data_IF_997299659143
#
_entry.id   IF_997299659143
#
_cell.length_a   1.000
_cell.length_b   1.000
_cell.length_c   1.000
_cell.angle_alpha   90.00
_cell.angle_beta   90.00
_cell.angle_gamma   90.00
#
_symmetry.space_group_name_H-M   'P 1'
#
loop_
_entity.id
_entity.type
_entity.pdbx_description
1 polymer ?
#
# COMPACT_ATOMS: atom_id res chain seq x y z
N UNK A 1 -3.01 -6.44 17.04
CA UNK A 1 -3.53 -6.55 15.54
C UNK A 1 -2.37 -6.70 14.64
N UNK A 2 -2.72 -7.60 13.91
CA UNK A 2 -1.38 -8.23 12.80
C UNK A 2 -1.58 -7.83 11.32
N UNK A 3 -0.56 -6.13 10.67
CA UNK A 3 -0.86 -5.56 9.79
C UNK A 3 0.11 -5.68 8.89
N UNK A 4 -0.11 -6.30 7.82
CA UNK A 4 0.94 -5.91 6.57
C UNK A 4 0.14 -4.72 5.67
N UNK A 5 1.36 -3.58 5.75
CA UNK A 5 1.55 -2.37 4.80
C UNK A 5 2.28 -2.14 3.45
N UNK A 6 1.48 -2.05 2.36
CA UNK A 6 2.11 -1.88 1.40
C UNK A 6 2.27 -0.93 1.06
N UNK A 7 3.36 0.00 1.18
CA UNK A 7 3.24 1.85 0.75
C UNK A 7 4.62 2.08 0.44
N UNK A 8 5.17 3.32 0.13
CA UNK A 8 6.33 4.24 0.54
C UNK A 8 6.44 4.37 2.09
N UNK A 9 7.62 4.01 2.17
CA UNK A 9 8.69 4.31 3.90
C UNK A 9 10.00 4.67 3.71
N UNK A 10 10.38 5.46 4.62
CA UNK A 10 11.39 6.04 5.02
C UNK A 10 12.05 6.60 3.49
N UNK A 11 11.46 7.72 2.54
CA UNK A 11 11.53 8.48 1.78
C UNK A 11 10.72 9.22 1.58
N UNK A 12 11.09 10.36 0.66
CA UNK A 12 10.89 11.81 0.68
C UNK A 12 9.59 11.78 -0.52
N UNK A 13 8.28 11.38 -0.07
CA UNK A 13 6.86 11.41 -0.50
C UNK A 13 6.08 11.83 0.44
N UNK A 14 5.03 12.27 0.08
CA UNK A 14 3.55 12.16 1.08
C UNK A 14 3.22 11.15 1.64
N UNK A 15 3.03 10.02 0.51
CA UNK A 15 2.53 8.78 1.13
C UNK A 15 3.62 7.92 2.22
N UNK A 16 4.39 8.27 1.97
CA UNK A 16 5.69 7.88 3.28
C UNK A 16 5.30 8.46 4.49
N UNK A 17 5.16 10.23 4.39
CA UNK A 17 4.93 10.72 6.08
C UNK A 17 3.77 10.44 6.41
N UNK A 18 2.95 9.80 5.71
CA UNK A 18 1.55 9.65 6.27
C UNK A 18 1.21 7.93 6.51
N UNK A 19 1.87 7.02 5.76
CA UNK A 19 1.90 5.85 6.10
C UNK A 19 3.06 5.86 7.39
N UNK A 20 4.25 6.42 7.40
CA UNK A 20 4.96 6.24 8.84
C UNK A 20 4.30 7.15 10.30
N UNK A 21 3.36 7.92 9.69
CA UNK A 21 3.03 8.57 10.85
C UNK A 21 1.57 7.50 11.88
N UNK A 22 1.19 7.06 10.61
CA UNK A 22 0.39 5.95 11.15
C UNK A 22 0.66 4.84 11.73
N UNK A 23 1.57 4.01 10.70
CA UNK A 23 2.44 3.01 11.60
C UNK A 23 2.95 2.82 12.43
N UNK A 24 3.99 3.81 12.67
CA UNK A 24 4.76 3.56 14.20
C UNK A 24 3.71 4.02 15.08
N UNK A 25 2.63 4.89 15.12
CA UNK A 25 1.44 4.62 15.95
C UNK A 25 0.61 3.53 15.94
N UNK A 26 0.87 2.81 15.48
CA UNK A 26 0.47 1.16 15.23
C UNK A 26 0.79 0.30 16.24
N UNK A 27 2.39 0.46 15.91
CA UNK A 27 3.37 0.01 16.53
C UNK A 27 3.37 0.52 18.17
N UNK A 28 3.18 2.07 18.54
CA UNK A 28 3.35 2.59 19.53
C UNK A 28 1.93 1.89 20.69
N UNK A 29 0.98 1.49 19.92
CA UNK A 29 -0.37 0.82 20.62
C UNK A 29 -0.20 -0.64 20.68
N UNK A 30 0.82 -1.20 20.26
CA UNK A 30 1.28 -2.80 20.49
C UNK A 30 0.35 -3.39 18.88
N UNK A 31 0.33 -2.57 18.10
CA UNK A 31 0.00 -4.11 16.79
C UNK A 31 1.05 -4.11 16.23
N UNK A 32 1.09 -5.39 15.93
CA UNK A 32 1.81 -5.73 14.75
C UNK A 32 2.25 -5.39 13.53
N UNK A 33 3.20 -4.90 13.24
CA UNK A 33 3.33 -3.97 11.60
C UNK A 33 4.51 -4.55 10.80
N UNK A 34 3.79 -4.65 9.92
CA UNK A 34 5.01 -5.51 8.56
C UNK A 34 4.71 -4.29 7.30
N UNK A 35 5.61 -3.49 7.32
CA UNK A 35 5.98 -2.89 6.25
C UNK A 35 6.78 -3.41 4.85
N UNK A 36 5.83 -3.20 3.68
CA UNK A 36 6.36 -3.64 2.22
C UNK A 36 6.69 -2.75 2.14
N UNK A 37 8.06 -2.27 1.39
CA UNK A 37 8.28 -0.97 0.84
C UNK A 37 9.24 -0.96 -0.55
N UNK A 38 9.51 0.13 -1.43
CA UNK A 38 10.25 -0.18 -2.63
C UNK A 38 11.65 -0.38 -2.49
N UNK A 39 12.05 -0.64 -2.91
CA UNK A 39 13.59 -1.05 -3.17
C UNK A 39 14.83 0.42 -3.17
N UNK A 40 15.71 0.03 -3.50
CA UNK A 40 16.78 1.33 -2.67
C UNK A 40 16.65 2.28 -4.67
N UNK A 41 17.00 0.63 -5.17
CA UNK A 41 17.20 1.78 -6.50
C UNK A 41 15.99 2.30 -7.05
N UNK A 42 14.33 1.81 -6.85
CA UNK A 42 13.65 2.28 -7.49
C UNK A 42 12.57 2.51 -6.39
N UNK A 43 12.35 3.62 -5.85
CA UNK A 43 11.62 4.11 -4.94
C UNK A 43 10.74 5.66 -5.38
N UNK A 44 9.26 5.90 -4.53
CA UNK A 44 8.49 6.80 -5.06
C UNK A 44 9.15 7.80 -5.08
N UNK A 45 9.96 8.25 -3.89
CA UNK A 45 10.35 9.84 -3.12
C UNK A 45 11.40 10.22 -4.43
N UNK A 46 12.15 11.06 -3.93
CA UNK A 46 13.45 11.55 -4.53
C UNK A 46 14.75 10.93 -3.70
N UNK A 47 14.64 10.78 -2.32
CA UNK A 47 16.17 10.35 -1.77
C UNK A 47 15.12 9.24 -0.86
N UNK A 48 16.06 8.15 -0.19
CA UNK A 48 15.95 7.40 1.55
C UNK A 48 16.07 8.38 2.49
N UNK A 49 15.42 8.56 3.59
CA UNK A 49 15.60 8.88 4.56
C UNK A 49 15.10 8.43 5.78
N UNK A 50 16.07 7.92 6.39
CA UNK A 50 16.42 6.85 7.85
C UNK A 50 16.95 5.57 7.12
N UNK A 51 16.69 4.89 8.48
CA UNK A 51 17.01 3.58 8.70
C UNK A 51 15.93 2.65 8.62
N UNK A 52 15.71 1.60 8.22
CA UNK A 52 14.59 0.42 7.96
C UNK A 52 13.99 0.02 9.05
N UNK A 53 13.58 0.24 10.41
CA UNK A 53 12.96 -0.80 10.82
C UNK A 53 12.95 -2.08 11.07
N UNK A 54 13.18 -3.34 12.18
CA UNK A 54 12.98 -4.34 11.98
C UNK A 54 11.82 -5.04 11.11
N UNK A 55 11.06 -4.13 11.19
CA UNK A 55 9.39 -4.48 10.55
C UNK A 55 9.56 -4.15 9.02
N UNK A 56 10.17 -3.65 8.74
CA UNK A 56 10.36 -2.65 6.91
C UNK A 56 10.79 -3.74 5.96
N UNK A 57 10.29 -3.81 4.57
CA UNK A 57 11.06 -5.18 4.20
C UNK A 57 11.17 -4.67 2.82
N UNK A 58 12.27 -4.21 1.83
CA UNK A 58 12.25 -3.75 0.58
C UNK A 58 11.98 -4.61 -0.43
N UNK A 59 10.77 -5.05 -1.02
CA UNK A 59 10.54 -5.75 -1.65
C UNK A 59 9.60 -5.58 -3.53
N UNK A 60 9.45 -4.38 -3.52
CA UNK A 60 8.76 -4.25 -5.02
C UNK A 60 9.53 -2.61 -5.83
N UNK A 61 9.48 -2.57 -6.49
CA UNK A 61 9.98 -1.25 -7.63
C UNK A 61 8.26 0.02 -7.62
N UNK A 62 8.78 1.02 -8.66
CA UNK A 62 8.03 1.48 -8.53
C UNK A 62 7.03 1.08 -10.40
N UNK A 63 5.41 1.25 -10.45
CA UNK A 63 5.10 0.88 -11.78
C UNK A 63 5.81 1.06 -12.63
N UNK A 64 6.47 2.40 -12.95
CA UNK A 64 6.21 2.86 -14.21
C UNK A 64 8.05 2.84 -14.11
N UNK A 65 9.09 2.41 -13.64
CA UNK A 65 10.41 1.71 -13.55
C UNK A 65 10.63 0.54 -13.80
N UNK A 66 10.43 -0.20 -12.71
CA UNK A 66 11.15 -1.35 -12.70
C UNK A 66 10.03 -2.76 -13.19
N UNK A 67 9.13 -1.88 -12.54
CA UNK A 67 7.30 -2.48 -11.80
C UNK A 67 7.85 -4.04 -11.10
N UNK A 68 8.56 -4.08 -10.72
CA UNK A 68 9.25 -5.20 -9.30
C UNK A 68 8.60 -5.83 -8.23
N UNK A 69 8.55 -7.11 -7.82
CA UNK A 69 7.68 -7.39 -6.78
C UNK A 69 8.68 -8.76 -6.85
N UNK A 70 9.38 -9.13 -5.47
CA UNK A 70 9.24 -10.12 -4.64
C UNK A 70 8.08 -10.69 -3.43
N UNK A 71 7.30 -11.39 -4.53
CA UNK A 71 6.12 -11.72 -3.29
C UNK A 71 6.30 -12.35 -2.06
N UNK A 72 7.43 -12.50 -1.66
CA UNK A 72 7.37 -14.05 -0.65
C UNK A 72 7.67 -13.33 0.15
N UNK A 73 8.02 -12.00 0.82
CA UNK A 73 7.44 -11.38 1.95
C UNK A 73 6.21 -11.17 2.58
N UNK A 74 5.41 -10.87 1.25
CA UNK A 74 3.76 -10.79 1.52
C UNK A 74 3.43 -11.79 1.74
N UNK A 75 3.54 -12.74 0.96
CA UNK A 75 3.57 -14.27 1.35
C UNK A 75 3.39 -15.39 2.29
N UNK A 76 4.34 -14.81 2.83
CA UNK A 76 4.91 -16.00 4.27
C UNK A 76 4.33 -14.61 5.66
N UNK A 77 4.10 -13.29 5.76
CA UNK A 77 4.11 -13.03 6.64
C UNK A 77 3.13 -13.32 7.03
N UNK A 78 2.30 -13.20 8.49
CA UNK A 78 1.13 -13.52 8.95
C UNK A 78 0.25 -12.18 9.36
N UNK A 79 -0.76 -11.91 8.70
CA UNK A 79 -1.21 -10.49 9.08
C UNK A 79 -2.72 -10.97 8.87
N UNK A 80 -3.86 -10.44 9.31
CA UNK A 80 -4.85 -10.13 9.31
C UNK A 80 -5.47 -9.14 8.29
N UNK A 81 -4.80 -7.86 8.38
CA UNK A 81 -5.00 -6.75 7.56
C UNK A 81 -4.34 -6.64 6.36
N UNK A 82 -4.39 -6.41 5.73
CA UNK A 82 -3.37 -6.27 4.31
C UNK A 82 -3.94 -4.45 3.76
N UNK A 83 -2.96 -3.42 3.89
CA UNK A 83 -2.95 -2.27 3.73
C UNK A 83 -2.32 -1.60 2.44
N UNK A 84 -2.54 -1.22 1.71
CA UNK A 84 -1.96 -0.68 0.26
C UNK A 84 -2.20 0.77 0.09
N UNK A 85 -1.06 1.25 -0.02
CA UNK A 85 -1.50 3.12 -0.17
C UNK A 85 -0.75 3.08 -1.46
N UNK A 86 -1.29 4.57 -2.07
CA UNK A 86 -0.78 5.29 -3.68
C UNK A 86 -0.66 3.79 -4.38
N UNK A 87 -1.42 2.93 -4.77
CA UNK A 87 -2.17 1.99 -5.99
C UNK A 87 -1.64 2.20 -7.21
N UNK A 88 -1.44 3.65 -7.16
CA UNK A 88 -0.58 4.15 -8.72
C UNK A 88 0.62 3.85 -9.48
N UNK A 89 0.97 4.22 -8.02
CA UNK A 89 2.97 3.72 -7.34
C UNK A 89 3.24 2.27 -7.08
N UNK A 90 2.18 1.36 -7.27
CA UNK A 90 2.99 -0.17 -7.26
C UNK A 90 2.47 -0.65 -8.27
N UNK A 91 3.84 -1.56 -8.23
CA UNK A 91 3.35 -2.75 -9.33
C UNK A 91 2.11 -3.47 -9.21
N UNK A 92 1.17 -2.94 -9.86
CA UNK A 92 -0.22 -3.27 -9.87
C UNK A 92 -0.30 -4.99 -10.18
N UNK A 93 0.09 -4.86 -12.06
CA UNK A 93 -0.45 -6.16 -12.29
C UNK A 93 0.26 -7.59 -11.49
N UNK A 94 1.66 -7.26 -11.21
CA UNK A 94 2.16 -8.18 -10.05
C UNK A 94 1.24 -8.19 -9.00
N UNK A 95 0.76 -6.91 -8.26
CA UNK A 95 0.29 -7.34 -7.42
C UNK A 95 -1.33 -7.93 -7.50
N UNK A 96 -1.85 -7.77 -8.72
CA UNK A 96 -3.07 -8.47 -9.12
C UNK A 96 -2.97 -9.97 -8.92
N UNK A 97 -1.59 -10.63 -9.88
CA UNK A 97 -1.44 -12.17 -9.68
C UNK A 97 -1.50 -12.70 -8.27
N UNK A 98 -1.11 -12.08 -7.10
CA UNK A 98 -0.95 -12.42 -5.75
C UNK A 98 -2.03 -12.31 -5.44
N UNK A 99 -2.92 -10.99 -5.23
CA UNK A 99 -3.95 -10.42 -4.47
C UNK A 99 -4.94 -11.58 -3.65
N UNK A 100 -5.72 -12.28 -4.72
CA UNK A 100 -6.54 -13.61 -4.48
C UNK A 100 -6.19 -14.53 -2.93
N UNK A 101 -4.05 -14.31 -3.21
CA UNK A 101 -3.76 -14.90 -2.40
C UNK A 101 -4.01 -14.06 -0.34
N UNK A 102 -3.71 -12.77 -1.28
CA UNK A 102 -3.39 -11.88 0.33
C UNK A 102 -5.06 -11.45 0.83
N UNK A 103 -6.05 -12.00 -0.11
CA UNK A 103 -7.51 -11.65 0.44
C UNK A 103 -8.17 -12.80 1.11
N UNK A 104 -7.45 -14.47 1.04
CA UNK A 104 -7.63 -15.38 1.75
C UNK A 104 -7.05 -15.62 3.16
N UNK A 105 -6.01 -14.42 3.28
CA UNK A 105 -5.23 -14.19 4.56
C UNK A 105 -6.22 -13.39 5.49
N UNK A 106 -7.00 -11.98 4.62
CA UNK A 106 -7.19 -11.67 5.73
C UNK A 106 -7.65 -10.18 4.92
N UNK A 107 -8.78 -8.82 5.48
CA UNK A 107 -9.07 -8.06 5.12
C UNK A 107 -7.80 -7.11 4.12
N UNK A 108 -8.73 -6.80 2.84
CA UNK A 108 -7.84 -5.93 1.95
C UNK A 108 -8.22 -4.60 2.16
N UNK A 109 -7.49 -3.74 2.33
CA UNK A 109 -7.78 -2.13 2.29
C UNK A 109 -7.08 -1.34 1.80
N UNK A 110 -7.40 -0.53 0.74
CA UNK A 110 -6.99 0.63 0.10
C UNK A 110 -7.11 2.26 0.70
N UNK A 111 -6.03 2.51 0.81
CA UNK A 111 -5.99 4.14 0.96
C UNK A 111 -5.54 4.73 0.10
N UNK A 112 -6.65 5.74 -0.85
CA UNK A 112 -6.55 6.51 -2.39
C UNK A 112 -5.59 7.48 -1.60
N UNK A 113 -4.46 8.04 -2.41
CA UNK A 113 -4.00 9.40 -2.36
C UNK A 113 -4.21 9.92 -3.48
N UNK A 114 -4.43 9.32 -4.83
CA UNK A 114 -4.78 9.84 -5.84
C UNK A 114 -5.69 10.90 -5.81
N UNK A 115 -5.36 11.97 -6.69
CA UNK A 115 -6.33 13.42 -6.46
C UNK A 115 -7.33 13.16 -7.31
N UNK A 116 -7.61 12.18 -8.41
CA UNK A 116 -8.68 11.72 -9.48
C UNK A 116 -8.57 10.26 -9.69
N UNK A 117 -9.65 10.16 -10.58
CA UNK A 117 -9.65 8.83 -11.12
C UNK A 117 -8.97 8.42 -11.90
N UNK A 118 -8.77 7.23 -11.90
CA UNK A 118 -7.77 6.41 -12.92
C UNK A 118 -8.73 6.59 -14.25
N UNK A 119 -7.70 6.57 -14.87
CA UNK A 119 -7.95 6.15 -16.80
C UNK A 119 -7.68 4.78 -17.05
N UNK A 120 -6.59 4.66 -16.09
CA UNK A 120 -6.43 2.95 -16.09
C UNK A 120 -6.95 1.91 -15.45
N UNK A 121 -8.33 0.87 -16.20
CA UNK A 121 -8.89 0.07 -15.77
C UNK A 121 -8.54 -0.86 -14.80
N UNK A 122 -6.85 -1.06 -14.58
CA UNK A 122 -6.36 -2.29 -13.78
C UNK A 122 -6.54 -1.71 -12.29
N UNK A 123 -6.74 -0.18 -12.35
CA UNK A 123 -6.69 0.55 -10.68
C UNK A 123 -7.93 -0.35 -9.94
N UNK A 124 -8.97 -0.78 -10.77
CA UNK A 124 -10.11 -1.29 -10.29
C UNK A 124 -10.28 -2.83 -10.17
N UNK A 125 -9.48 -3.60 -10.54
CA UNK A 125 -9.28 -5.08 -11.05
C UNK A 125 -9.15 -5.95 -9.33
N UNK A 126 -8.93 -5.08 -7.99
CA UNK A 126 -8.90 -5.12 -7.08
C UNK A 126 -10.02 -5.45 -5.80
N UNK A 127 -10.74 -6.90 -5.61
CA UNK A 127 -11.80 -6.82 -5.12
C UNK A 127 -11.67 -6.48 -3.24
N UNK A 128 -10.99 -4.82 -2.98
CA UNK A 128 -10.74 -4.30 -1.76
C UNK A 128 -12.21 -4.83 -0.85
N UNK A 129 -11.82 -4.72 0.59
CA UNK A 129 -12.67 -4.65 1.90
C UNK A 129 -12.97 -3.47 2.13
N UNK A 130 -12.34 -2.52 1.94
CA UNK A 130 -12.89 -1.11 1.81
C UNK A 130 -11.86 -0.21 1.22
N UNK A 131 -12.32 1.28 0.95
CA UNK A 131 -11.34 2.11 0.62
C UNK A 131 -11.88 2.68 1.50
N UNK A 132 -10.51 3.86 1.89
CA UNK A 132 -10.29 4.89 3.05
C UNK A 132 -9.96 5.99 2.07
N UNK A 133 -10.00 6.91 2.44
CA UNK A 133 -10.07 8.38 1.57
C UNK A 133 -10.33 9.39 2.67
N UNK A 134 -9.57 10.75 2.61
CA UNK A 134 -9.00 11.61 3.16
C UNK A 134 -10.40 12.84 3.40
N UNK A 135 -11.28 12.35 2.63
CA UNK A 135 -12.42 13.42 3.33
C UNK A 135 -13.32 13.65 1.93
N UNK A 136 -14.00 14.58 1.90
CA UNK A 136 -15.23 14.61 1.02
C UNK A 136 -15.36 15.10 -0.48
N UNK A 137 -13.67 15.58 -0.61
CA UNK A 137 -13.38 15.79 -2.05
C UNK A 137 -13.03 14.37 -2.32
N UNK A 138 -12.17 13.42 -1.83
CA UNK A 138 -12.22 12.53 -2.60
C UNK A 138 -13.58 11.51 -2.67
N UNK A 139 -14.13 11.69 -1.75
CA UNK A 139 -15.98 10.95 -1.88
C UNK A 139 -16.26 11.24 -2.90
N UNK A 140 -16.38 12.43 -3.07
CA UNK A 140 -16.97 13.06 -4.62
C UNK A 140 -17.00 12.03 -5.50
N UNK A 141 -14.96 11.65 -5.92
CA UNK A 141 -15.31 11.25 -6.93
C UNK A 141 -15.55 9.65 -7.50
N UNK A 142 -15.04 9.01 -6.20
CA UNK A 142 -14.29 7.59 -5.92
C UNK A 142 -16.42 6.78 -5.27
N UNK A 143 -16.64 7.72 -5.47
CA UNK A 143 -18.33 7.29 -4.81
C UNK A 143 -19.21 6.78 -6.56
N UNK A 144 -18.44 7.67 -7.62
CA UNK A 144 -18.29 6.81 -9.19
C UNK A 144 -18.25 5.31 -9.69
N UNK A 145 -17.57 5.26 -8.84
CA UNK A 145 -16.91 3.98 -8.77
C UNK A 145 -16.90 2.78 -7.63
N UNK A 146 -17.11 3.30 -6.92
CA UNK A 146 -16.94 2.43 -5.41
C UNK A 146 -18.35 2.75 -4.70
N UNK A 147 -19.69 2.25 -4.58
CA UNK A 147 -20.62 2.63 -4.19
C UNK A 147 -20.44 2.46 -2.39
N UNK A 148 -21.08 3.57 -2.20
CA UNK A 148 -21.01 3.46 -0.69
C UNK A 148 -21.69 2.53 -0.51
N UNK A 149 -21.57 1.60 0.35
CA UNK A 149 -22.57 0.80 1.64
C UNK A 149 -23.61 1.64 2.42
#
# INVERSE_FOLDING_TARGET
MKIGMMSSWNETSGVAIHAELIGREWVRQGHELRVFTFIEDDHHGRALIGQDESYVTRCFGTAQRTNYLNPIPILETDYKFFVAQDLNMLPREKLSSIFHIIKRKGKAIHVVHESRLSQDPTFYEHDWDAIVCFDERYRSFLSKVYPPE
#
